data_IF_739449214126
#
_entry.id   IF_739449214126
#
_cell.length_a   1.000
_cell.length_b   1.000
_cell.length_c   1.000
_cell.angle_alpha   90.00
_cell.angle_beta   90.00
_cell.angle_gamma   90.00
#
_symmetry.space_group_name_H-M   'P 1'
#
loop_
_entity.id
_entity.type
_entity.pdbx_description
1 polymer ?
#
# COMPACT_ATOMS: atom_id res chain seq x y z
N UNK A 1 -35.88 5.80 -4.25
CA UNK A 1 -34.91 6.72 -4.92
C UNK A 1 -33.46 6.35 -4.09
N UNK A 2 -32.54 5.83 -5.08
CA UNK A 2 -31.10 5.89 -4.79
C UNK A 2 -30.58 5.78 -3.20
N UNK A 3 -29.73 4.34 -3.17
CA UNK A 3 -28.50 4.14 -1.89
C UNK A 3 -27.47 2.75 -3.03
N UNK A 4 -27.65 2.92 -4.00
CA UNK A 4 -26.63 2.00 -4.73
C UNK A 4 -25.29 2.77 -5.32
N UNK A 5 -24.90 3.74 -4.73
CA UNK A 5 -23.29 4.16 -5.13
C UNK A 5 -22.70 4.17 -4.40
N UNK A 6 -22.08 3.22 -3.21
CA UNK A 6 -21.31 3.50 -2.13
C UNK A 6 -20.42 1.93 -1.89
N UNK A 7 -21.36 0.70 -2.46
CA UNK A 7 -19.95 -0.07 -2.51
C UNK A 7 -19.04 -0.35 -3.77
N UNK A 8 -19.10 0.18 -4.92
CA UNK A 8 -18.05 0.21 -5.98
C UNK A 8 -16.61 0.81 -5.59
N UNK A 9 -17.19 2.44 -4.63
CA UNK A 9 -15.80 3.15 -4.26
C UNK A 9 -15.27 2.78 -3.13
N UNK A 10 -15.88 1.68 -2.12
CA UNK A 10 -14.76 1.26 -1.14
C UNK A 10 -14.21 0.53 -2.03
N UNK A 11 -14.27 -0.78 -2.41
CA UNK A 11 -13.52 -1.68 -3.69
C UNK A 11 -11.99 -1.23 -3.78
N UNK A 12 -12.21 0.15 -4.56
CA UNK A 12 -11.37 0.46 -5.56
C UNK A 12 -10.46 1.00 -4.68
N UNK A 13 -10.90 1.40 -3.54
CA UNK A 13 -9.94 2.70 -2.66
C UNK A 13 -8.87 1.49 -1.95
N UNK A 14 -9.01 0.38 -1.28
CA UNK A 14 -8.48 -0.76 -1.13
C UNK A 14 -7.54 -1.17 -1.66
N UNK A 15 -8.11 -1.78 -3.29
CA UNK A 15 -7.27 -2.61 -4.23
C UNK A 15 -6.04 -1.07 -5.02
N UNK A 16 -6.34 0.36 -4.98
CA UNK A 16 -6.07 1.34 -5.16
C UNK A 16 -4.53 1.54 -4.41
N UNK A 17 -5.16 1.32 -2.79
CA UNK A 17 -4.01 1.67 -2.31
C UNK A 17 -2.80 0.46 -2.01
N UNK A 18 -3.29 -1.21 -2.08
CA UNK A 18 -2.26 -2.19 -2.58
C UNK A 18 -1.43 -1.56 -4.02
N UNK A 19 -2.23 -1.74 -4.92
CA UNK A 19 -1.46 -1.19 -6.44
C UNK A 19 -0.81 0.52 -6.38
N UNK A 20 -1.03 1.15 -5.10
CA UNK A 20 -0.25 2.23 -5.51
C UNK A 20 0.92 1.61 -4.13
N UNK A 21 0.82 1.25 -3.56
CA UNK A 21 2.12 0.85 -2.37
C UNK A 21 3.13 -0.21 -3.82
N UNK A 22 2.37 -1.15 -4.51
CA UNK A 22 3.17 -1.59 -5.14
C UNK A 22 3.83 -0.81 -6.11
N UNK A 23 3.15 -0.17 -6.95
CA UNK A 23 4.00 0.55 -7.78
C UNK A 23 5.19 1.49 -6.91
N UNK A 24 4.69 2.02 -5.71
CA UNK A 24 5.65 2.55 -5.16
C UNK A 24 6.79 2.09 -4.80
N UNK A 25 6.65 0.88 -4.65
CA UNK A 25 8.20 -0.34 -4.47
C UNK A 25 8.72 -0.53 -6.05
N UNK A 26 7.68 -0.78 -6.89
CA UNK A 26 8.58 -0.85 -8.29
C UNK A 26 9.55 0.47 -8.38
N UNK A 27 8.75 1.43 -8.37
CA UNK A 27 9.42 2.68 -8.49
C UNK A 27 10.96 3.13 -8.12
N UNK A 28 10.93 2.75 -6.91
CA UNK A 28 11.81 2.61 -5.60
C UNK A 28 13.17 1.50 -6.27
N UNK A 29 12.56 0.71 -6.37
CA UNK A 29 13.52 -0.19 -7.55
C UNK A 29 14.24 0.47 -8.09
N UNK A 30 13.71 0.59 -9.45
CA UNK A 30 14.44 1.48 -10.66
C UNK A 30 14.65 2.70 -10.57
N UNK A 31 14.75 3.45 -9.14
CA UNK A 31 15.17 4.44 -8.95
C UNK A 31 16.83 4.23 -7.99
N UNK A 32 16.85 3.05 -7.92
CA UNK A 32 18.33 2.50 -7.38
C UNK A 32 19.30 2.13 -8.60
N UNK A 33 18.94 1.81 -9.59
CA UNK A 33 19.98 2.12 -10.73
C UNK A 33 20.36 3.30 -11.01
N UNK A 34 19.14 4.84 -10.99
CA UNK A 34 19.81 6.16 -11.46
C UNK A 34 19.95 6.72 -9.87
N UNK A 35 19.97 6.10 -8.89
CA UNK A 35 20.79 6.87 -7.54
C UNK A 35 22.44 6.98 -7.58
N UNK A 36 23.25 6.04 -8.32
CA UNK A 36 24.64 6.44 -8.56
C UNK A 36 24.81 7.71 -9.79
N UNK A 37 24.61 7.81 -10.54
CA UNK A 37 24.10 9.19 -11.49
C UNK A 37 23.80 10.28 -10.47
N UNK A 38 22.95 10.42 -9.47
CA UNK A 38 22.22 11.32 -9.05
C UNK A 38 23.39 11.73 -7.86
N UNK A 39 24.07 10.88 -7.24
CA UNK A 39 25.00 10.82 -6.37
C UNK A 39 26.51 11.82 -6.86
N UNK A 40 26.54 11.39 -7.64
CA UNK A 40 27.39 12.77 -8.96
C UNK A 40 26.79 13.78 -8.86
N UNK A 41 25.94 14.12 -9.00
CA UNK A 41 25.13 15.70 -9.84
C UNK A 41 24.69 16.11 -8.64
N UNK A 42 24.79 15.43 -7.52
CA UNK A 42 23.55 16.61 -7.04
C UNK A 42 24.03 16.49 -5.52
N UNK A 43 25.32 15.06 -5.28
CA UNK A 43 25.82 14.80 -3.62
C UNK A 43 25.03 13.54 -2.70
N UNK A 44 25.23 12.87 -1.99
CA UNK A 44 24.86 11.70 -1.38
C UNK A 44 24.21 12.04 -0.77
N UNK A 45 24.44 13.42 0.03
CA UNK A 45 23.34 13.95 1.40
C UNK A 45 22.04 14.27 0.83
N UNK A 46 21.84 15.14 -0.42
CA UNK A 46 20.30 15.16 -0.41
C UNK A 46 19.88 14.02 -1.28
N UNK A 47 20.34 13.06 -2.00
CA UNK A 47 19.61 11.98 -2.31
C UNK A 47 19.61 10.64 -1.84
N UNK A 48 19.75 10.41 -0.48
CA UNK A 48 19.82 9.39 0.60
C UNK A 48 18.62 10.09 1.15
N UNK A 49 18.53 11.72 1.72
CA UNK A 49 17.31 11.96 2.23
C UNK A 49 16.28 11.93 1.23
N UNK A 50 16.44 12.31 0.20
CA UNK A 50 14.59 12.06 -0.66
C UNK A 50 14.36 10.59 -0.93
N UNK A 51 15.39 9.83 -0.95
CA UNK A 51 15.30 8.21 -1.08
C UNK A 51 14.57 7.66 0.50
N UNK A 52 15.44 8.05 1.49
CA UNK A 52 14.84 7.81 2.89
C UNK A 52 13.67 8.39 2.53
N UNK A 53 13.16 9.86 2.54
CA UNK A 53 11.60 10.01 2.38
C UNK A 53 10.83 9.19 1.78
N UNK A 54 11.00 8.84 0.58
CA UNK A 54 10.33 8.50 -0.53
C UNK A 54 9.99 6.94 0.22
N UNK A 55 11.14 5.94 0.75
CA UNK A 55 10.99 4.69 1.17
C UNK A 55 10.26 5.04 2.35
N UNK A 56 9.91 5.66 3.50
CA UNK A 56 9.56 6.03 4.17
C UNK A 56 7.88 6.35 4.44
N UNK A 57 7.30 6.90 2.92
CA UNK A 57 6.61 7.03 2.68
C UNK A 57 6.13 5.94 1.83
N UNK A 58 6.73 4.89 1.24
CA UNK A 58 6.36 3.96 0.80
C UNK A 58 5.66 2.49 1.93
N UNK A 59 6.46 2.56 2.67
CA UNK A 59 6.51 1.83 4.00
C UNK A 59 4.75 2.39 4.42
N UNK A 60 4.74 3.24 4.73
CA UNK A 60 3.70 3.42 5.49
C UNK A 60 2.48 3.57 4.28
N UNK A 61 2.31 3.56 3.19
CA UNK A 61 1.60 3.84 1.99
C UNK A 61 1.38 1.87 2.03
N UNK A 62 2.42 0.57 1.74
CA UNK A 62 2.23 -0.37 2.08
C UNK A 62 1.24 -0.44 3.17
N UNK A 63 1.83 -0.28 4.43
CA UNK A 63 1.13 -0.54 6.22
C UNK A 63 -0.28 -0.47 6.06
N UNK A 64 -0.44 0.61 5.08
CA UNK A 64 -2.04 0.60 5.32
C UNK A 64 -2.82 -0.20 4.38
N UNK A 65 -1.97 -0.43 2.99
CA UNK A 65 -2.76 -1.56 2.23
C UNK A 65 -2.81 -3.08 3.11
N UNK A 66 -1.80 -3.04 3.70
CA UNK A 66 -1.60 -4.24 5.08
C UNK A 66 -2.68 -4.53 5.76
N UNK A 67 -2.63 -3.20 6.30
CA UNK A 67 -4.23 -3.04 7.31
C UNK A 67 -5.46 -3.54 6.93
N UNK A 68 -5.63 -2.74 5.66
CA UNK A 68 -6.97 -2.98 5.13
C UNK A 68 -7.01 -4.35 4.54
N UNK A 69 -5.93 -5.30 3.73
CA UNK A 69 -6.31 -6.75 3.44
C UNK A 69 -6.20 -7.53 4.93
N UNK A 70 -5.77 -7.62 6.15
CA UNK A 70 -5.85 -7.88 7.23
C UNK A 70 -7.51 -7.66 7.48
N UNK A 71 -7.73 -6.52 7.86
CA UNK A 71 -9.70 -6.24 8.39
C UNK A 71 -10.10 -7.18 7.48
N UNK A 72 -9.80 -7.04 6.07
CA UNK A 72 -10.52 -8.00 5.30
C UNK A 72 -10.83 -9.45 5.59
N UNK A 73 -9.78 -10.31 5.66
CA UNK A 73 -9.27 -11.42 6.29
C UNK A 73 -9.58 -11.84 7.61
N UNK A 74 -9.76 -10.87 8.71
CA UNK A 74 -10.45 -10.94 9.84
C UNK A 74 -11.99 -11.34 9.82
N UNK A 75 -12.25 -10.08 8.95
CA UNK A 75 -13.86 -10.18 9.14
C UNK A 75 -14.44 -11.63 7.99
N UNK A 76 -13.58 -12.25 7.01
CA UNK A 76 -13.50 -13.02 6.83
C UNK A 76 -14.09 -14.34 7.18
N UNK A 77 -13.03 -14.31 8.17
CA UNK A 77 -12.91 -15.63 9.41
C UNK A 77 -13.67 -15.63 10.59
N UNK A 78 -13.76 -14.03 11.01
CA UNK A 78 -15.38 -14.04 11.63
C UNK A 78 -16.54 -14.64 11.20
N UNK A 79 -17.12 -14.16 10.00
CA UNK A 79 -18.37 -14.72 8.74
C UNK A 79 -18.40 -15.99 9.20
N UNK A 80 -17.31 -16.68 9.22
CA UNK A 80 -17.30 -18.52 8.84
C UNK A 80 -17.39 -18.94 10.12
N UNK A 81 -16.79 -17.96 11.30
CA UNK A 81 -17.49 -18.49 12.40
C UNK A 81 -18.87 -18.72 13.19
N UNK A 82 -19.61 -17.59 12.68
CA UNK A 82 -20.67 -17.62 12.96
C UNK A 82 -21.85 -18.53 12.21
N UNK A 83 -21.28 -19.04 11.37
CA UNK A 83 -21.97 -20.35 10.53
C UNK A 83 -21.58 -21.31 10.90
N UNK A 84 -20.66 -21.90 11.98
CA UNK A 84 -21.23 -23.02 12.85
C UNK A 84 -21.79 -22.91 13.97
N UNK A 85 -23.23 -23.99 13.70
CA UNK A 85 -24.03 -24.05 14.57
C UNK A 85 -23.69 -24.90 15.66
N UNK A 86 -23.84 -24.22 17.34
CA UNK A 86 -23.46 -24.67 18.63
C UNK A 86 -24.26 -25.99 18.20
N UNK A 87 -23.93 -27.42 18.36
CA UNK A 87 -24.53 -28.27 18.20
C UNK A 87 -24.71 -28.59 19.72
#
# INVERSE_FOLDING_TARGET
>A
MHASSNSTEFQFKDFGALLAGLAMLVAGFAAITSLTDWIDRWGTVPVYLTYFLYMSLAGRLFWKGADAAWAAIKSSLNAGAERKPVA
#
